data_IF_414007061806
#
_entry.id   IF_414007061806
#
_cell.length_a   1.000
_cell.length_b   1.000
_cell.length_c   1.000
_cell.angle_alpha   90.00
_cell.angle_beta   90.00
_cell.angle_gamma   90.00
#
_symmetry.space_group_name_H-M   'P 1'
#
loop_
_entity.id
_entity.type
_entity.pdbx_description
1 polymer ?
#
# COMPACT_ATOMS: atom_id res chain seq x y z
N UNK A 1 -23.98 24.27 0.70
CA UNK A 1 -23.32 24.39 -0.60
C UNK A 1 -23.77 23.51 -1.40
N UNK A 2 -23.48 23.69 -2.71
CA UNK A 2 -23.66 22.33 -3.78
C UNK A 2 -22.90 21.55 -4.00
N UNK A 3 -22.93 20.53 -5.31
CA UNK A 3 -21.62 19.65 -5.81
C UNK A 3 -21.09 20.72 -6.84
N UNK A 4 -19.49 20.41 -6.83
CA UNK A 4 -18.92 21.28 -8.02
C UNK A 4 -17.63 20.62 -8.33
N UNK A 5 -17.24 20.62 -9.70
CA UNK A 5 -16.12 19.89 -10.47
C UNK A 5 -14.69 20.82 -10.08
N UNK A 6 -14.75 21.96 -9.24
CA UNK A 6 -13.69 22.74 -8.58
C UNK A 6 -13.55 22.04 -7.35
N UNK A 7 -11.65 22.01 -7.37
CA UNK A 7 -11.46 21.10 -6.13
C UNK A 7 -11.62 22.09 -4.85
N UNK A 8 -11.43 23.22 -5.63
CA UNK A 8 -12.21 24.58 -4.38
C UNK A 8 -13.14 24.36 -3.28
N UNK A 9 -14.11 23.56 -3.90
CA UNK A 9 -15.63 23.02 -3.33
C UNK A 9 -15.14 22.01 -2.53
N UNK A 10 -14.23 21.04 -2.68
CA UNK A 10 -13.49 19.65 -1.74
C UNK A 10 -13.18 20.57 -0.92
N UNK A 11 -12.13 21.93 -0.78
CA UNK A 11 -11.58 22.30 0.31
C UNK A 11 -12.47 23.32 1.37
N UNK A 12 -13.12 23.58 0.51
CA UNK A 12 -14.32 24.97 1.69
C UNK A 12 -15.10 23.88 1.92
N UNK A 13 -15.44 22.33 1.93
CA UNK A 13 -16.39 21.75 2.75
C UNK A 13 -15.44 20.51 3.85
N UNK A 14 -14.13 20.30 3.44
CA UNK A 14 -13.56 19.91 4.42
C UNK A 14 -13.42 21.13 5.32
N UNK A 15 -12.72 22.34 5.43
CA UNK A 15 -12.97 23.63 6.22
C UNK A 15 -13.84 23.53 6.80
N UNK A 16 -15.32 23.36 6.54
CA UNK A 16 -16.64 23.31 6.72
C UNK A 16 -16.69 22.15 8.03
N UNK A 17 -16.55 21.29 7.48
CA UNK A 17 -16.47 20.26 8.44
C UNK A 17 -15.49 19.75 9.60
N UNK A 18 -14.59 20.88 9.51
CA UNK A 18 -13.33 20.49 10.34
C UNK A 18 -13.60 22.24 11.22
N UNK A 19 -14.66 22.77 11.41
CA UNK A 19 -14.70 23.81 11.55
C UNK A 19 -14.72 23.67 13.42
N UNK A 20 -14.27 24.33 14.13
CA UNK A 20 -14.29 23.93 15.62
C UNK A 20 -15.59 24.40 16.10
N UNK A 21 -16.67 25.26 15.97
CA UNK A 21 -18.08 25.96 16.16
C UNK A 21 -18.92 25.31 15.54
N UNK A 22 -19.01 24.59 14.27
CA UNK A 22 -20.36 24.47 13.57
C UNK A 22 -19.92 23.61 12.55
N UNK A 23 -18.25 22.59 12.76
CA UNK A 23 -18.45 21.81 12.02
C UNK A 23 -18.91 20.38 12.76
N UNK A 24 -18.68 18.99 11.87
CA UNK A 24 -18.83 17.81 12.50
C UNK A 24 -18.09 17.42 13.38
N UNK A 25 -18.50 16.75 14.81
CA UNK A 25 -17.63 16.75 16.27
C UNK A 25 -17.01 14.76 15.64
N UNK A 26 -17.04 14.27 14.65
CA UNK A 26 -16.03 13.71 14.21
C UNK A 26 -15.07 13.52 13.54
N UNK A 27 -15.48 14.45 12.29
CA UNK A 27 -14.34 15.13 11.62
C UNK A 27 -13.26 15.76 12.56
N UNK A 28 -13.65 17.04 13.64
CA UNK A 28 -13.00 17.57 14.43
C UNK A 28 -12.05 16.70 15.31
N UNK A 29 -12.27 15.56 15.91
CA UNK A 29 -11.87 14.82 16.63
C UNK A 29 -10.14 13.71 15.28
N UNK A 30 -10.40 13.99 14.48
CA UNK A 30 -9.39 13.02 13.69
C UNK A 30 -8.13 13.65 13.76
N UNK A 31 -7.34 13.39 14.04
CA UNK A 31 -5.65 13.82 13.58
C UNK A 31 -5.09 12.61 12.65
N UNK A 32 -3.75 13.01 12.31
CA UNK A 32 -2.97 12.21 11.49
C UNK A 32 -2.74 10.57 11.62
N UNK A 33 -2.73 10.00 12.57
CA UNK A 33 -2.42 9.08 13.01
C UNK A 33 -4.19 8.11 12.74
N UNK A 34 -5.00 9.04 12.96
CA UNK A 34 -6.34 7.87 12.81
C UNK A 34 -7.03 7.98 11.33
N UNK A 35 -6.74 9.41 10.13
CA UNK A 35 -6.76 9.06 8.97
C UNK A 35 -6.10 8.22 8.23
N UNK A 36 -4.48 7.64 8.57
CA UNK A 36 -4.02 7.07 7.79
C UNK A 36 -4.19 5.87 7.56
N UNK A 37 -4.91 4.52 7.93
CA UNK A 37 -5.62 3.60 7.77
C UNK A 37 -6.44 3.76 6.46
N UNK A 38 -7.67 4.65 6.91
CA UNK A 38 -8.61 5.04 5.86
C UNK A 38 -7.56 5.58 4.46
N UNK A 39 -6.55 6.39 4.37
CA UNK A 39 -6.04 6.36 3.27
C UNK A 39 -5.42 5.35 2.41
N UNK A 40 -5.26 4.14 3.68
CA UNK A 40 -4.36 3.18 2.53
C UNK A 40 -5.45 2.05 2.37
N UNK A 41 -6.65 2.12 2.93
CA UNK A 41 -7.99 1.66 2.38
C UNK A 41 -8.34 2.13 1.20
N UNK A 42 -8.51 3.41 1.02
CA UNK A 42 -9.03 4.02 -0.57
C UNK A 42 -8.19 3.87 -1.46
N UNK A 43 -6.89 3.52 -1.34
CA UNK A 43 -5.63 3.13 -2.28
C UNK A 43 -5.97 1.37 -2.83
N UNK A 44 -6.52 0.50 -1.63
CA UNK A 44 -6.63 -0.63 -2.28
C UNK A 44 -8.09 -0.73 -2.97
N UNK A 45 -8.93 -0.16 -2.68
CA UNK A 45 -10.73 0.10 -3.39
C UNK A 45 -10.52 0.70 -4.52
N UNK A 46 -9.44 1.42 -4.75
CA UNK A 46 -8.77 2.56 -6.19
C UNK A 46 -8.23 1.20 -7.12
N UNK A 47 -7.62 0.10 -6.41
CA UNK A 47 -7.02 -0.71 -7.22
C UNK A 47 -7.62 -1.78 -7.40
N UNK A 48 -8.69 -2.50 -6.30
CA UNK A 48 -9.72 -2.96 -6.97
C UNK A 48 -11.02 -2.91 -8.05
N UNK A 49 -11.42 -1.17 -8.24
CA UNK A 49 -12.39 -0.88 -9.18
C UNK A 49 -11.58 -0.91 -10.34
N UNK A 50 -9.92 -0.64 -10.62
CA UNK A 50 -8.98 -1.03 -12.01
C UNK A 50 -9.00 -2.25 -11.88
N UNK A 51 -8.69 -3.28 -11.07
CA UNK A 51 -9.06 -4.92 -11.61
C UNK A 51 -10.25 -5.49 -11.98
N UNK A 52 -11.57 -4.59 -11.37
CA UNK A 52 -13.14 -5.02 -11.99
C UNK A 52 -13.01 -4.47 -13.06
N UNK A 53 -12.27 -3.09 -13.95
CA UNK A 53 -12.93 -2.71 -14.64
C UNK A 53 -13.93 -1.35 -14.49
N UNK A 54 -14.35 -1.31 -13.54
CA UNK A 54 -15.82 -0.63 -13.22
C UNK A 54 -15.08 1.10 -12.93
N UNK A 55 -15.60 1.44 -14.13
CA UNK A 55 -15.47 2.77 -14.39
C UNK A 55 -16.15 4.21 -13.71
N UNK A 56 -17.38 3.60 -12.87
CA UNK A 56 -17.79 4.69 -12.39
C UNK A 56 -17.13 4.42 -10.98
N UNK A 57 -16.91 3.41 -10.01
CA UNK A 57 -16.41 2.60 -8.86
C UNK A 57 -15.21 3.44 -8.77
N UNK A 58 -14.23 3.40 -9.96
CA UNK A 58 -12.75 3.90 -9.96
C UNK A 58 -13.05 5.37 -9.78
N UNK A 59 -13.86 5.88 -10.25
CA UNK A 59 -14.46 7.82 -9.89
C UNK A 59 -14.11 7.81 -9.07
N UNK A 60 -15.29 7.18 -7.91
CA UNK A 60 -15.55 7.59 -6.57
C UNK A 60 -14.70 7.07 -5.78
N UNK A 61 -13.91 5.98 -6.05
CA UNK A 61 -13.03 6.16 -4.89
C UNK A 61 -11.57 6.65 -5.37
N UNK A 62 -11.31 7.25 -6.53
CA UNK A 62 -9.96 8.18 -6.51
C UNK A 62 -10.52 9.51 -5.85
N UNK A 63 -12.19 9.77 -5.97
CA UNK A 63 -12.59 11.06 -4.94
C UNK A 63 -12.02 10.64 -3.51
N UNK A 64 -12.35 9.82 -2.97
CA UNK A 64 -12.56 9.29 -1.39
C UNK A 64 -10.58 9.49 -1.21
N UNK A 65 -9.88 8.99 -2.09
CA UNK A 65 -8.49 8.86 -2.11
C UNK A 65 -8.48 10.39 -2.21
N UNK A 66 -8.49 11.10 -3.12
CA UNK A 66 -8.34 12.71 -2.91
C UNK A 66 -8.94 13.42 -1.52
N UNK A 67 -9.93 12.82 -1.53
CA UNK A 67 -10.43 13.31 0.36
C UNK A 67 -9.43 13.78 1.02
N UNK A 68 -8.68 11.94 1.34
CA UNK A 68 -7.58 11.72 2.03
C UNK A 68 -6.69 12.89 2.25
N UNK A 69 -6.05 13.49 1.22
CA UNK A 69 -5.39 14.49 0.61
C UNK A 69 -5.97 15.50 1.01
N UNK A 70 -7.08 15.81 0.76
CA UNK A 70 -7.47 17.71 1.58
C UNK A 70 -7.63 17.12 3.08
N UNK A 71 -8.04 16.19 3.62
CA UNK A 71 -8.18 15.90 4.97
C UNK A 71 -6.99 16.25 5.69
N UNK A 72 -5.55 15.67 5.50
CA UNK A 72 -4.53 15.86 5.70
C UNK A 72 -3.57 16.73 5.56
N UNK A 73 -4.29 17.79 4.40
CA UNK A 73 -3.76 19.50 4.16
C UNK A 73 -4.42 20.11 4.98
N UNK A 74 -6.02 19.93 5.10
CA UNK A 74 -7.01 20.57 6.30
C UNK A 74 -6.39 20.61 7.87
N UNK A 75 -5.83 19.24 8.30
CA UNK A 75 -5.08 18.97 9.22
C UNK A 75 -3.64 19.74 9.83
N UNK A 76 -3.07 19.87 8.39
CA UNK A 76 -1.75 20.43 8.49
C UNK A 76 -1.70 22.43 8.45
N UNK A 77 -2.49 22.52 8.04
CA UNK A 77 -3.40 23.72 7.68
C UNK A 77 -3.70 24.52 9.35
N UNK A 78 -4.14 23.60 9.64
CA UNK A 78 -4.92 24.05 11.20
C UNK A 78 -3.93 24.16 12.01
N UNK A 79 -2.91 23.49 12.10
CA UNK A 79 -1.47 23.46 12.61
C UNK A 79 -0.41 24.75 12.48
N UNK A 80 -0.42 25.31 10.84
CA UNK A 80 0.49 26.52 10.47
C UNK A 80 1.75 25.84 9.60
N UNK A 81 1.18 24.29 9.62
CA UNK A 81 2.49 23.90 8.74
C UNK A 81 2.25 23.64 7.15
N UNK A 82 1.46 23.51 6.37
CA UNK A 82 1.18 23.68 4.71
C UNK A 82 -0.36 23.67 4.59
N UNK A 83 -0.38 24.17 3.56
CA UNK A 83 -1.62 23.93 3.07
C UNK A 83 -1.94 23.45 1.97
N UNK A 84 -3.32 22.59 1.05
CA UNK A 84 -3.62 21.92 -0.08
C UNK A 84 -2.35 22.60 -1.13
N UNK A 85 -2.23 24.03 -1.57
CA UNK A 85 -1.74 24.35 -2.12
C UNK A 85 -0.07 23.86 -2.18
N UNK A 86 0.55 23.66 -0.90
CA UNK A 86 1.76 23.29 -1.38
C UNK A 86 1.51 22.13 -1.37
N UNK A 87 1.36 20.90 -1.42
CA UNK A 87 0.67 19.62 -1.55
C UNK A 87 1.17 19.38 -3.16
N UNK A 88 0.24 19.86 -4.22
CA UNK A 88 -0.22 20.84 -5.33
C UNK A 88 1.20 20.91 -6.10
N UNK A 89 1.44 22.70 -5.04
CA UNK A 89 3.23 22.36 -5.88
C UNK A 89 4.11 21.52 -5.59
N UNK A 90 4.49 20.90 -4.34
CA UNK A 90 5.44 19.92 -4.50
C UNK A 90 5.23 18.58 -5.20
N UNK A 91 4.07 18.19 -5.87
CA UNK A 91 4.07 17.11 -6.71
C UNK A 91 4.35 17.99 -8.39
N UNK A 92 4.29 19.08 -8.25
CA UNK A 92 4.00 19.51 -10.07
C UNK A 92 5.51 19.99 -10.08
N UNK A 93 6.31 20.62 -8.78
CA UNK A 93 7.75 20.76 -8.89
C UNK A 93 8.31 19.67 -9.19
N UNK A 94 8.15 18.83 -8.90
CA UNK A 94 8.17 16.90 -9.15
C UNK A 94 8.41 16.48 -9.83
N UNK A 95 7.21 16.80 -10.42
CA UNK A 95 7.18 16.20 -12.04
C UNK A 95 7.64 17.13 -12.98
N UNK A 96 7.53 18.04 -13.05
CA UNK A 96 8.23 19.26 -14.10
C UNK A 96 9.38 18.92 -14.06
N UNK A 97 10.51 18.81 -12.87
CA UNK A 97 11.76 18.42 -12.58
C UNK A 97 12.30 16.94 -13.32
N UNK A 98 11.28 15.82 -12.90
CA UNK A 98 11.93 14.27 -13.27
C UNK A 98 11.20 14.56 -15.12
N UNK A 99 10.96 14.85 -15.64
CA UNK A 99 10.45 15.25 -17.27
C UNK A 99 11.37 16.40 -17.61
N UNK A 100 12.21 16.70 -17.43
CA UNK A 100 12.65 17.59 -18.69
C UNK A 100 12.81 17.60 -19.90
N UNK A 101 12.73 15.86 -20.79
CA UNK A 101 11.94 15.62 -21.93
C UNK A 101 10.87 16.28 -22.46
N UNK A 102 10.53 16.24 -21.67
CA UNK A 102 8.50 17.00 -21.60
C UNK A 102 8.46 18.82 -21.22
N UNK A 103 9.32 18.92 -20.11
CA UNK A 103 8.86 20.46 -19.78
C UNK A 103 10.19 21.34 -19.79
N UNK A 104 11.94 20.92 -20.40
CA UNK A 104 12.70 21.35 -20.35
C UNK A 104 12.59 22.22 -21.61
N UNK A 105 14.11 22.74 -22.09
CA UNK A 105 14.47 23.34 -22.84
C UNK A 105 14.28 22.85 -24.00
N UNK A 106 14.70 23.02 -25.53
CA UNK A 106 14.36 22.34 -27.11
C UNK A 106 15.72 21.62 -26.79
N UNK A 107 16.90 21.79 -26.12
CA UNK A 107 18.02 20.20 -25.90
C UNK A 107 17.37 19.52 -24.73
N UNK A 108 17.31 19.55 -24.28
CA UNK A 108 16.38 18.58 -23.04
C UNK A 108 15.31 17.69 -24.03
N UNK A 109 14.28 18.25 -24.60
CA UNK A 109 13.26 17.34 -25.38
C UNK A 109 13.69 16.46 -26.24
N UNK A 110 15.35 16.84 -27.10
CA UNK A 110 15.67 16.21 -28.17
C UNK A 110 16.21 15.27 -27.77
N UNK A 111 17.43 15.23 -26.55
CA UNK A 111 18.14 14.15 -26.24
C UNK A 111 17.53 12.94 -25.76
N UNK A 112 16.19 12.86 -25.12
CA UNK A 112 15.65 12.09 -24.03
C UNK A 112 15.96 12.24 -22.98
N UNK A 113 16.00 11.00 -21.76
CA UNK A 113 16.46 10.96 -20.76
C UNK A 113 17.77 10.15 -20.46
N UNK A 114 18.93 11.55 -20.72
CA UNK A 114 20.12 10.37 -20.75
C UNK A 114 20.97 9.68 -19.81
N UNK A 115 21.53 8.54 -19.89
CA UNK A 115 21.62 8.25 -18.95
C UNK A 115 22.57 8.73 -17.96
N UNK A 116 22.13 8.92 -16.33
CA UNK A 116 22.85 9.43 -15.12
C UNK A 116 22.24 11.00 -15.05
N UNK A 117 21.12 11.75 -15.61
CA UNK A 117 20.29 12.62 -15.39
C UNK A 117 19.31 11.89 -14.22
N UNK A 118 18.87 11.20 -14.23
CA UNK A 118 18.09 10.56 -13.00
C UNK A 118 18.71 10.47 -11.56
N UNK A 119 20.00 9.89 -11.91
CA UNK A 119 20.76 10.39 -10.34
C UNK A 119 21.20 11.98 -10.09
N UNK A 120 21.40 12.85 -10.79
CA UNK A 120 21.49 13.92 -11.05
C UNK A 120 20.29 14.66 -10.38
N UNK A 121 19.18 14.43 -10.87
CA UNK A 121 17.83 14.88 -10.18
C UNK A 121 17.45 14.33 -8.99
N UNK A 122 17.79 13.12 -8.71
CA UNK A 122 17.76 12.21 -7.33
C UNK A 122 18.77 12.60 -6.15
N UNK A 123 19.71 13.47 -6.96
CA UNK A 123 21.12 14.12 -5.74
C UNK A 123 20.20 15.41 -5.45
N UNK A 124 19.82 16.15 -6.78
CA UNK A 124 18.97 17.36 -6.48
C UNK A 124 17.78 17.30 -4.99
N UNK A 125 16.76 16.32 -5.11
CA UNK A 125 15.97 16.05 -4.41
C UNK A 125 16.52 15.40 -2.87
N UNK A 126 17.80 14.95 -3.03
CA UNK A 126 17.93 14.70 -1.83
C UNK A 126 18.51 16.03 -0.64
N UNK A 127 19.42 16.76 -1.12
CA UNK A 127 19.87 18.22 -1.32
C UNK A 127 18.29 18.94 -0.40
N UNK A 128 17.14 19.65 -1.68
CA UNK A 128 16.14 20.48 -1.60
C UNK A 128 15.69 19.29 0.10
N UNK A 129 15.68 17.83 0.29
CA UNK A 129 15.00 17.82 1.26
C UNK A 129 15.70 17.97 2.63
N UNK A 130 17.24 18.13 2.39
CA UNK A 130 17.78 18.15 3.46
C UNK A 130 17.72 19.76 4.17
N UNK A 131 18.21 20.58 2.78
CA UNK A 131 17.59 22.10 3.43
C UNK A 131 16.22 21.86 3.85
N UNK A 132 15.12 21.58 3.35
CA UNK A 132 13.82 21.94 4.16
C UNK A 132 13.57 20.79 5.47
N UNK A 133 14.50 20.17 5.71
CA UNK A 133 14.07 19.10 7.16
C UNK A 133 15.62 20.46 7.76
N UNK A 134 16.59 20.32 7.92
CA UNK A 134 17.15 21.96 8.41
C UNK A 134 16.63 23.00 8.65
N UNK A 135 16.10 23.66 7.79
CA UNK A 135 14.90 24.77 7.81
C UNK A 135 14.06 24.59 8.94
N UNK A 136 13.49 23.23 9.33
CA UNK A 136 12.80 22.63 10.42
C UNK A 136 12.78 22.83 11.42
N UNK A 137 14.52 23.19 12.08
CA UNK A 137 15.37 21.85 13.11
C UNK A 137 14.74 20.80 13.28
N UNK A 138 14.53 19.58 12.00
CA UNK A 138 14.80 18.40 12.42
C UNK A 138 15.87 18.31 11.99
N UNK A 139 16.69 16.77 12.92
CA UNK A 139 17.90 15.97 12.32
C UNK A 139 17.94 16.26 10.94
N UNK A 140 19.09 15.71 10.13
CA UNK A 140 19.28 15.71 9.25
C UNK A 140 18.81 14.41 9.28
N UNK A 141 18.07 13.83 7.99
CA UNK A 141 17.70 12.70 8.23
C UNK A 141 18.64 11.51 8.19
N UNK A 142 18.69 10.86 9.29
CA UNK A 142 19.90 9.97 9.59
C UNK A 142 19.96 9.47 7.92
N UNK A 143 21.34 9.33 7.55
CA UNK A 143 21.78 8.66 6.63
C UNK A 143 21.34 7.17 6.83
N UNK A 144 20.31 6.63 6.26
CA UNK A 144 19.96 5.05 6.18
C UNK A 144 21.14 4.75 6.32
N UNK A 145 21.24 3.87 7.49
CA UNK A 145 22.83 3.57 8.53
C UNK A 145 23.31 2.38 7.91
N UNK A 146 22.07 1.25 7.64
CA UNK A 146 21.65 0.07 6.65
C UNK A 146 21.68 0.37 5.21
N UNK A 147 22.24 -0.48 4.43
CA UNK A 147 22.40 -0.62 2.92
C UNK A 147 20.11 -0.57 2.43
N UNK A 148 19.70 -1.28 3.68
CA UNK A 148 17.99 -1.97 3.35
C UNK A 148 17.41 -0.33 3.85
N UNK A 149 17.80 0.30 4.83
CA UNK A 149 17.35 1.37 5.30
C UNK A 149 16.42 2.51 4.57
N UNK A 150 16.54 2.35 3.20
CA UNK A 150 15.68 3.05 2.29
C UNK A 150 14.48 2.56 1.61
N UNK A 151 14.44 1.36 2.33
CA UNK A 151 12.87 1.04 1.95
C UNK A 151 12.14 1.48 3.09
N UNK A 152 10.55 2.19 2.67
CA UNK A 152 10.07 2.84 3.71
C UNK A 152 9.61 1.37 4.96
N UNK A 153 9.07 2.33 5.75
CA UNK A 153 9.02 1.55 7.02
C UNK A 153 7.02 1.27 6.80
N UNK A 154 6.77 2.02 6.22
CA UNK A 154 5.13 2.22 6.02
C UNK A 154 4.11 1.18 5.08
N UNK A 155 5.62 0.12 4.93
CA UNK A 155 4.29 -0.66 3.19
C UNK A 155 3.99 -1.71 4.27
N UNK A 156 2.89 -2.57 3.88
CA UNK A 156 2.40 -3.44 3.92
C UNK A 156 3.78 -4.60 4.27
N UNK A 157 3.41 -5.64 4.68
CA UNK A 157 4.19 -6.44 5.34
C UNK A 157 5.10 -7.69 3.66
N UNK A 158 4.30 -8.08 2.93
CA UNK A 158 4.83 -8.79 2.01
C UNK A 158 5.21 -7.67 1.15
N UNK A 159 4.68 -6.59 0.57
CA UNK A 159 5.52 -5.41 -0.07
C UNK A 159 6.98 -4.97 0.53
N UNK A 160 6.90 -4.90 1.68
CA UNK A 160 8.01 -4.32 2.30
C UNK A 160 9.20 -5.22 2.06
N UNK A 161 8.95 -6.98 2.55
CA UNK A 161 9.28 -7.96 2.12
C UNK A 161 10.33 -7.94 0.62
N UNK A 162 9.27 -7.76 -0.56
CA UNK A 162 9.39 -8.33 -1.69
C UNK A 162 10.69 -6.93 -2.07
N UNK A 163 10.64 -5.50 -1.40
CA UNK A 163 11.21 -4.59 -1.56
C UNK A 163 12.61 -4.74 -0.74
N UNK A 164 12.60 -5.08 0.09
CA UNK A 164 13.82 -5.84 0.77
C UNK A 164 14.96 -6.59 -0.01
N UNK A 165 14.19 -7.54 -0.28
CA UNK A 165 14.84 -8.30 -1.36
C UNK A 165 14.96 -8.18 -2.38
N UNK A 166 14.47 -7.42 -3.44
CA UNK A 166 14.64 -6.72 -4.17
C UNK A 166 16.06 -5.71 -4.23
N UNK A 167 16.09 -5.28 -2.88
CA UNK A 167 17.16 -3.85 -2.61
C UNK A 167 18.17 -5.17 -2.76
N UNK A 168 18.84 -6.25 -1.46
CA UNK A 168 19.31 -6.96 -1.61
C UNK A 168 20.31 -7.85 -2.60
N UNK A 169 18.92 -8.23 -3.27
CA UNK A 169 20.20 -8.79 -4.90
C UNK A 169 20.58 -7.34 -5.88
N UNK A 170 20.83 -6.35 -5.50
CA UNK A 170 21.15 -5.19 -6.37
C UNK A 170 23.36 -5.14 -5.87
N UNK A 171 23.19 -6.13 -4.49
CA UNK A 171 24.40 -6.31 -4.55
C UNK A 171 24.93 -8.09 -4.04
N UNK A 172 24.53 -8.83 -5.47
CA UNK A 172 23.85 -10.13 -5.49
C UNK A 172 23.91 -11.25 -4.29
N UNK A 173 23.07 -10.50 -3.40
CA UNK A 173 22.40 -10.96 -2.20
C UNK A 173 21.25 -12.08 -2.91
N UNK A 174 21.11 -13.14 -3.92
CA UNK A 174 20.40 -13.11 -4.46
C UNK A 174 20.15 -14.89 -4.76
N UNK A 175 19.33 -15.77 -4.81
CA UNK A 175 19.12 -17.05 -5.48
C UNK A 175 19.12 -16.85 -6.95
N UNK A 176 19.93 -17.62 -7.87
CA UNK A 176 19.83 -17.24 -9.00
C UNK A 176 18.59 -17.89 -9.92
N UNK A 177 17.73 -18.87 -9.37
CA UNK A 177 16.06 -19.64 -9.72
C UNK A 177 15.55 -19.86 -8.65
N UNK A 178 14.21 -20.08 -8.72
CA UNK A 178 13.26 -20.22 -8.20
C UNK A 178 13.35 -21.34 -7.43
N UNK A 179 13.80 -22.90 -8.14
CA UNK A 179 13.70 -24.34 -7.52
C UNK A 179 14.56 -24.23 -5.98
N UNK A 180 15.81 -23.13 -5.77
CA UNK A 180 16.39 -23.49 -4.20
C UNK A 180 15.53 -22.87 -3.52
N UNK A 181 14.52 -21.91 -3.70
CA UNK A 181 13.60 -21.04 -2.92
C UNK A 181 12.70 -21.63 -2.37
N UNK A 182 11.96 -23.06 -3.08
CA UNK A 182 11.58 -24.41 -2.89
C UNK A 182 12.22 -25.06 -1.43
N UNK A 183 12.81 -25.44 -1.79
CA UNK A 183 13.88 -26.17 -0.59
C UNK A 183 13.93 -25.49 0.37
N UNK A 184 14.43 -23.90 0.20
CA UNK A 184 14.32 -23.06 1.93
C UNK A 184 12.66 -22.93 2.19
N UNK A 185 11.84 -22.80 1.58
CA UNK A 185 10.39 -22.61 2.34
C UNK A 185 10.36 -24.02 2.84
N UNK A 186 10.58 -24.90 2.61
CA UNK A 186 10.57 -26.50 2.81
C UNK A 186 11.65 -26.53 4.40
N UNK A 187 12.57 -25.49 4.22
CA UNK A 187 13.68 -25.58 5.37
C UNK A 187 12.58 -24.99 6.44
N UNK A 188 12.08 -23.53 6.35
CA UNK A 188 11.62 -22.53 7.51
C UNK A 188 10.37 -23.60 7.99
N UNK A 189 9.88 -24.16 7.28
CA UNK A 189 8.58 -24.94 7.29
C UNK A 189 8.50 -25.96 8.91
N UNK A 190 10.13 -27.02 8.37
CA UNK A 190 10.63 -27.94 9.25
C UNK A 190 10.89 -26.92 10.50
N UNK A 191 11.58 -25.73 10.49
CA UNK A 191 12.11 -25.36 11.40
C UNK A 191 10.71 -24.52 12.29
N UNK A 192 9.75 -24.04 12.02
CA UNK A 192 8.06 -23.44 12.23
C UNK A 192 8.06 -25.20 13.30
N UNK A 193 7.74 -25.96 12.41
CA UNK A 193 7.60 -27.80 12.86
C UNK A 193 8.07 -27.98 14.04
N UNK A 194 9.03 -27.42 14.52
CA UNK A 194 10.66 -28.02 15.10
C UNK A 194 10.19 -26.45 16.57
N UNK A 195 10.06 -25.57 16.55
CA UNK A 195 9.26 -24.66 17.34
C UNK A 195 7.96 -24.63 18.37
N UNK A 196 7.30 -25.47 17.32
CA UNK A 196 5.86 -25.57 17.61
C UNK A 196 5.84 -26.78 18.57
N UNK A 197 7.14 -27.99 18.48
CA UNK A 197 6.75 -28.64 19.14
C UNK A 197 7.42 -28.64 20.28
N UNK A 198 8.22 -28.15 20.21
CA UNK A 198 8.86 -27.07 21.42
C UNK A 198 8.43 -26.58 22.52
N UNK A 199 7.45 -26.23 22.15
CA UNK A 199 6.03 -25.14 22.75
C UNK A 199 6.78 -23.82 23.39
N UNK A 200 7.63 -23.53 22.20
CA UNK A 200 8.18 -21.81 22.30
C UNK A 200 7.60 -20.78 21.18
N UNK A 201 6.32 -20.49 21.81
CA UNK A 201 5.54 -19.20 21.10
C UNK A 201 6.50 -18.01 20.83
N UNK A 202 7.36 -17.84 21.27
CA UNK A 202 8.37 -16.59 20.81
C UNK A 202 9.20 -17.10 19.73
N UNK A 203 9.61 -18.35 19.21
CA UNK A 203 10.07 -18.79 17.98
C UNK A 203 9.59 -19.23 16.84
N UNK A 204 8.23 -19.44 17.44
CA UNK A 204 7.33 -19.88 16.35
C UNK A 204 6.82 -18.42 15.85
N UNK A 205 6.42 -17.32 16.29
CA UNK A 205 6.17 -16.34 15.90
C UNK A 205 7.15 -15.65 14.23
N UNK A 206 8.82 -15.95 14.83
CA UNK A 206 9.54 -15.60 14.20
C UNK A 206 10.03 -16.68 12.78
N UNK A 207 9.75 -18.05 12.96
CA UNK A 207 9.92 -18.95 12.22
C UNK A 207 8.79 -19.29 11.17
N UNK A 208 7.43 -18.54 11.56
CA UNK A 208 6.41 -18.39 10.75
C UNK A 208 6.78 -17.07 10.01
N UNK A 209 7.60 -15.99 9.89
CA UNK A 209 7.82 -14.76 9.54
C UNK A 209 8.92 -14.98 8.53
N UNK A 210 9.68 -16.44 8.18
CA UNK A 210 10.67 -16.22 7.96
C UNK A 210 9.79 -17.70 6.87
N UNK A 211 9.07 -17.85 6.82
CA UNK A 211 8.07 -18.92 5.94
C UNK A 211 7.86 -17.74 5.11
N UNK A 212 6.87 -16.93 5.29
CA UNK A 212 6.51 -15.76 4.48
C UNK A 212 7.10 -15.04 4.02
N UNK A 213 8.09 -14.64 4.31
CA UNK A 213 9.11 -13.63 3.73
C UNK A 213 10.35 -14.85 2.25
N UNK A 214 10.00 -16.11 2.82
CA UNK A 214 10.75 -16.64 1.73
C UNK A 214 9.44 -17.27 0.96
N UNK A 215 8.03 -17.56 0.79
CA UNK A 215 7.29 -17.36 -0.31
C UNK A 215 7.26 -15.92 -1.00
N UNK A 216 7.53 -14.94 -0.50
CA UNK A 216 7.39 -13.37 -1.13
C UNK A 216 8.56 -13.46 -2.02
N UNK A 217 9.85 -14.34 -1.33
CA UNK A 217 10.93 -14.19 -2.48
C UNK A 217 10.78 -15.24 -3.65
N UNK A 218 10.08 -16.39 -3.65
CA UNK A 218 9.42 -17.09 -4.58
C UNK A 218 8.90 -16.35 -5.70
N UNK A 219 7.35 -15.52 -5.01
CA UNK A 219 6.55 -14.58 -5.65
C UNK A 219 7.69 -13.69 -6.54
N UNK A 220 8.74 -13.21 -6.38
CA UNK A 220 9.66 -12.09 -6.85
C UNK A 220 10.19 -12.88 -7.50
N UNK A 221 10.93 -14.33 -7.51
CA UNK A 221 11.42 -14.81 -8.84
C UNK A 221 10.46 -15.71 -10.00
N UNK A 222 9.31 -15.69 -9.41
CA UNK A 222 8.02 -15.92 -10.64
C UNK A 222 7.27 -14.86 -11.53
N UNK A 223 8.04 -13.57 -10.87
CA UNK A 223 7.56 -12.43 -11.15
C UNK A 223 6.28 -12.23 -10.99
N UNK A 224 5.78 -13.18 -9.93
CA UNK A 224 4.52 -12.45 -9.33
C UNK A 224 4.55 -11.75 -8.02
N UNK A 225 3.51 -11.04 -7.82
CA UNK A 225 3.33 -9.87 -6.80
C UNK A 225 2.35 -10.79 -5.38
N UNK A 226 3.42 -11.04 -4.03
CA UNK A 226 3.45 -11.87 -3.34
C UNK A 226 1.78 -11.10 -2.73
N UNK A 227 1.63 -10.24 -2.44
CA UNK A 227 0.85 -8.59 -2.00
C UNK A 227 -0.57 -8.84 -2.39
N UNK A 228 -0.67 -9.03 -3.94
CA UNK A 228 -1.47 -8.96 -4.43
C UNK A 228 -2.67 -10.69 -5.08
N UNK A 229 -1.31 -11.66 -4.92
CA UNK A 229 -1.81 -12.45 -4.96
C UNK A 229 -2.28 -12.79 -3.97
N UNK A 230 -1.95 -12.86 -2.22
CA UNK A 230 -2.71 -12.81 -1.05
C UNK A 230 -4.13 -12.35 -1.23
N UNK A 231 -4.68 -10.90 -1.77
CA UNK A 231 -5.78 -10.11 -1.90
C UNK A 231 -6.46 -11.20 -2.85
N UNK A 232 -6.26 -11.55 -3.95
CA UNK A 232 -6.98 -12.20 -4.98
C UNK A 232 -7.33 -13.61 -4.18
N UNK A 233 -6.48 -14.35 -3.89
CA UNK A 233 -6.73 -15.45 -2.93
C UNK A 233 -7.70 -14.76 -1.62
N UNK A 234 -8.03 -13.90 -1.14
CA UNK A 234 -9.03 -13.54 -0.16
C UNK A 234 -10.23 -13.33 -0.39
N UNK A 235 -10.43 -12.99 -1.86
CA UNK A 235 -11.69 -12.54 -2.79
C UNK A 235 -12.27 -13.74 -3.05
N UNK A 236 -11.25 -14.56 -3.27
CA UNK A 236 -11.74 -15.91 -3.98
C UNK A 236 -12.49 -16.79 -2.66
N UNK A 237 -11.49 -16.61 -1.51
CA UNK A 237 -12.05 -17.27 -0.21
C UNK A 237 -13.51 -16.75 0.21
N UNK A 238 -13.71 -14.75 0.20
CA UNK A 238 -14.98 -14.49 0.41
C UNK A 238 -15.97 -14.91 -0.60
N UNK A 239 -15.71 -14.99 -1.64
CA UNK A 239 -16.81 -15.44 -2.39
C UNK A 239 -17.23 -16.84 -2.63
N UNK A 240 -16.15 -17.54 -2.49
CA UNK A 240 -16.67 -18.98 -1.91
C UNK A 240 -17.87 -18.94 -0.70
N UNK A 241 -17.47 -18.64 0.47
CA UNK A 241 -18.11 -18.70 1.63
C UNK A 241 -19.16 -17.88 1.49
N UNK A 242 -19.48 -16.27 0.34
CA UNK A 242 -20.94 -16.28 0.26
C UNK A 242 -21.51 -17.41 -0.45
N UNK A 243 -21.03 -18.22 -1.64
CA UNK A 243 -21.85 -19.14 -2.18
C UNK A 243 -22.10 -20.35 -1.25
N UNK A 244 -21.70 -20.82 0.08
CA UNK A 244 -22.10 -21.87 1.31
C UNK A 244 -23.38 -20.75 1.65
N UNK A 245 -23.15 -19.29 2.38
CA UNK A 245 -24.26 -18.85 2.79
C UNK A 245 -25.26 -18.81 2.56
N UNK A 246 -25.29 -18.61 0.91
CA UNK A 246 -26.33 -18.21 -0.14
C UNK A 246 -26.59 -19.93 -0.41
N UNK A 247 -26.07 -20.93 -0.13
CA UNK A 247 -26.56 -22.40 -0.77
C UNK A 247 -27.77 -22.77 1.14
N UNK A 248 -26.92 -22.25 1.80
CA UNK A 248 -28.17 -22.93 2.93
C UNK A 248 -29.17 -22.02 3.56
N UNK A 249 -28.70 -20.63 2.98
CA UNK A 249 -30.09 -19.91 3.09
C UNK A 249 -30.89 -20.40 2.02
N UNK A 250 -31.14 -20.59 0.66
CA UNK A 250 -32.00 -21.29 0.03
C UNK A 250 -32.50 -22.47 0.41
N UNK A 251 -31.82 -23.25 2.26
CA UNK A 251 -32.43 -24.09 2.37
C UNK A 251 -32.89 -23.98 3.82
N UNK A 252 -33.42 -22.78 3.75
CA UNK A 252 -33.90 -21.97 4.87
C UNK A 252 -33.10 -22.31 6.10
N UNK A 253 -31.45 -22.67 6.25
CA UNK A 253 -30.84 -22.85 7.02
C UNK A 253 -29.58 -21.31 7.02
N UNK A 254 -29.15 -21.21 8.83
CA UNK A 254 -28.18 -20.40 9.00
C UNK A 254 -26.65 -20.57 8.91
N UNK A 255 -25.68 -20.06 8.98
CA UNK A 255 -24.07 -20.82 9.11
C UNK A 255 -24.01 -21.37 10.38
N UNK A 256 -24.51 -20.85 11.37
CA UNK A 256 -24.56 -21.40 12.68
C UNK A 256 -25.12 -22.73 12.67
N UNK A 257 -25.82 -23.45 12.03
CA UNK A 257 -26.46 -24.16 12.08
C UNK A 257 -25.80 -25.61 10.83
N UNK A 258 -25.18 -25.27 10.48
CA UNK A 258 -24.27 -26.31 9.07
C UNK A 258 -23.23 -26.73 10.18
N UNK A 259 -22.64 -28.21 9.62
CA UNK A 259 -21.45 -29.08 10.03
C UNK A 259 -20.48 -28.35 9.32
N UNK A 260 -19.33 -28.64 9.70
CA UNK A 260 -17.97 -28.46 8.72
C UNK A 260 -17.98 -28.82 7.62
N UNK A 261 -18.69 -30.36 7.87
CA UNK A 261 -18.41 -31.26 6.78
C UNK A 261 -19.49 -30.74 5.74
N UNK A 262 -20.47 -29.99 6.45
CA UNK A 262 -21.62 -29.30 5.29
C UNK A 262 -20.81 -28.22 4.19
N UNK A 263 -20.34 -27.57 5.55
CA UNK A 263 -19.41 -26.36 4.48
C UNK A 263 -18.73 -26.59 3.50
N UNK A 264 -17.90 -27.55 3.94
CA UNK A 264 -17.02 -28.54 2.93
C UNK A 264 -17.45 -28.57 1.63
N UNK A 265 -18.66 -29.68 1.41
CA UNK A 265 -19.24 -30.09 0.39
C UNK A 265 -19.63 -29.28 -0.36
N UNK A 266 -20.23 -27.95 0.24
CA UNK A 266 -20.74 -26.39 -0.07
C UNK A 266 -19.64 -25.70 -0.81
N UNK A 267 -18.37 -25.55 -0.34
CA UNK A 267 -17.01 -24.98 -0.87
C UNK A 267 -16.73 -25.93 -1.73
N UNK A 268 -16.43 -27.25 -1.73
CA UNK A 268 -15.52 -27.99 -3.37
C UNK A 268 -17.15 -27.78 -4.13
N UNK A 269 -18.53 -27.58 -4.37
CA UNK A 269 -19.18 -27.30 -5.53
C UNK A 269 -19.00 -25.55 -5.89
N UNK A 270 -18.87 -24.68 -4.52
CA UNK A 270 -18.42 -23.33 -4.81
C UNK A 270 -17.29 -23.40 -6.34
N UNK A 271 -15.99 -24.40 -5.74
CA UNK A 271 -14.69 -24.02 -6.48
C UNK A 271 -15.18 -24.86 -7.51
N UNK A 272 -15.93 -25.71 -7.86
CA UNK A 272 -16.31 -26.72 -9.25
C UNK A 272 -17.66 -25.38 -10.06
N UNK A 273 -17.76 -24.42 -9.81
CA UNK A 273 -18.65 -23.79 -10.17
C UNK A 273 -18.16 -22.31 -10.93
N UNK A 274 -16.51 -22.11 -10.62
CA UNK A 274 -15.40 -20.99 -11.31
C UNK A 274 -15.23 -21.67 -12.64
#
# INVERSE_FOLDING_TARGET
MQPSKDISRLIEIMAALRDPVSGCPWDIEQNFPSIAPYTIEEAYEVADAIERGDMDELRDELGDLLLQVVYHSRMAEEIGEFAFGDVVEAVTRKMIRRHPHVFGDEDARRKGLPKGMWEQIKAEEKSEKQAARAARGLPPKEEQAGYLDSVPLTQPALTRALKLQQKASRVGFDWGAAEPILDKIEEEIAELRAAMAEGRPDLVAGELGDVLFAVVNLGRHLEVDAEDSLRKTNDKFRDRFHYIERALKAQGRSLDEASLDEMEELWQQAKAAE
#
